data_IF_409593712749
#
_entry.id   IF_409593712749
#
_cell.length_a   1.000
_cell.length_b   1.000
_cell.length_c   1.000
_cell.angle_alpha   90.00
_cell.angle_beta   90.00
_cell.angle_gamma   90.00
#
_symmetry.space_group_name_H-M   'P 1'
#
loop_
_entity.id
_entity.type
_entity.pdbx_description
1 polymer ?
#
# COMPACT_ATOMS: atom_id res chain seq x y z
N UNK A 1 -8.00 6.49 18.76
CA UNK A 1 -7.74 5.44 18.00
C UNK A 1 -6.25 4.98 17.48
N UNK A 2 -5.54 3.93 18.00
CA UNK A 2 -4.42 3.65 18.06
C UNK A 2 -4.38 3.38 16.07
N UNK A 3 -3.23 3.43 15.46
CA UNK A 3 -2.63 3.32 13.92
C UNK A 3 -1.52 2.52 13.85
N UNK A 4 -2.05 1.37 13.48
CA UNK A 4 -0.29 0.47 12.77
C UNK A 4 -0.51 0.87 11.05
N UNK A 5 0.74 1.42 10.79
CA UNK A 5 1.06 1.06 9.02
C UNK A 5 1.72 -0.51 8.59
N UNK A 6 1.30 -0.90 7.92
CA UNK A 6 2.02 -2.14 7.25
C UNK A 6 2.69 -1.38 5.65
N UNK A 7 3.74 -1.55 5.55
CA UNK A 7 4.87 -1.32 4.56
C UNK A 7 4.93 -2.33 3.53
N UNK A 8 4.29 -2.54 2.37
CA UNK A 8 4.59 -3.82 1.96
C UNK A 8 5.90 -3.29 0.77
N UNK A 9 7.00 -4.51 1.25
CA UNK A 9 8.19 -3.60 0.54
C UNK A 9 8.91 -5.07 0.11
N UNK A 10 8.87 -6.13 0.23
CA UNK A 10 8.99 -7.57 -0.59
C UNK A 10 8.73 -7.50 -2.19
N UNK A 11 8.65 -6.77 -2.91
CA UNK A 11 8.33 -6.83 -4.46
C UNK A 11 10.03 -6.48 -4.97
N UNK A 12 9.86 -7.74 -5.65
CA UNK A 12 11.21 -7.70 -6.57
C UNK A 12 11.61 -6.46 -7.31
N UNK A 13 10.80 -5.98 -7.98
CA UNK A 13 11.41 -4.49 -8.96
C UNK A 13 11.86 -5.11 -10.00
N UNK A 14 11.77 -6.09 -10.77
CA UNK A 14 12.47 -6.13 -11.86
C UNK A 14 12.07 -5.41 -13.39
N UNK A 15 10.71 -4.75 -13.03
CA UNK A 15 10.12 -4.05 -14.19
C UNK A 15 11.09 -2.70 -14.25
N UNK A 16 11.77 -2.28 -12.77
CA UNK A 16 12.78 -1.18 -12.77
C UNK A 16 14.08 -1.27 -13.20
N UNK A 17 14.49 -2.36 -13.38
CA UNK A 17 15.67 -2.64 -14.09
C UNK A 17 16.81 -2.64 -12.82
N UNK A 18 16.67 -2.55 -11.50
CA UNK A 18 17.74 -2.43 -10.32
C UNK A 18 18.50 -3.65 -9.81
N UNK A 19 19.01 -3.71 -9.92
CA UNK A 19 19.80 -5.03 -8.85
C UNK A 19 19.20 -4.73 -7.71
N UNK A 20 19.02 -4.15 -7.18
CA UNK A 20 18.51 -4.17 -5.75
C UNK A 20 16.73 -4.29 -6.08
N UNK A 21 16.49 -4.47 -4.25
CA UNK A 21 15.04 -5.02 -4.14
C UNK A 21 14.46 -3.36 -4.89
N UNK A 22 13.23 -3.12 -4.93
CA UNK A 22 12.64 -2.06 -5.64
C UNK A 22 12.46 -1.14 -4.54
N UNK A 23 12.44 -1.49 -3.10
CA UNK A 23 11.95 -0.47 -1.79
C UNK A 23 12.93 0.27 -1.21
N UNK A 24 14.44 -0.60 -1.83
CA UNK A 24 15.86 -0.06 -1.90
C UNK A 24 16.37 0.96 -2.82
N UNK A 25 15.61 0.99 -3.85
CA UNK A 25 16.23 2.19 -4.93
C UNK A 25 16.38 3.41 -4.07
N UNK A 26 17.22 4.23 -4.13
CA UNK A 26 17.44 5.61 -4.20
C UNK A 26 16.44 6.43 -4.59
N UNK A 27 15.63 7.34 -4.21
CA UNK A 27 15.12 8.14 -4.36
C UNK A 27 15.44 9.66 -3.71
N UNK A 28 16.06 10.74 -4.62
CA UNK A 28 16.95 12.18 -4.09
C UNK A 28 18.09 11.09 -2.51
N UNK A 29 18.43 10.17 -3.24
CA UNK A 29 19.56 9.70 -2.12
C UNK A 29 19.18 8.80 -1.46
N UNK A 30 17.63 8.93 -0.77
CA UNK A 30 17.15 8.30 0.12
C UNK A 30 16.45 7.17 -0.07
N UNK A 31 16.34 5.65 0.42
CA UNK A 31 15.29 4.58 0.22
C UNK A 31 13.98 4.75 -0.15
N UNK A 32 13.41 4.51 -1.62
CA UNK A 32 12.17 4.37 -1.61
C UNK A 32 11.45 4.29 -0.09
N UNK A 33 12.12 3.12 0.44
CA UNK A 33 10.67 2.33 1.96
C UNK A 33 11.11 3.47 2.95
N UNK A 34 11.99 4.56 2.98
CA UNK A 34 12.07 5.14 3.97
C UNK A 34 10.80 6.46 3.58
N UNK A 35 10.87 6.95 2.93
CA UNK A 35 10.00 7.75 2.28
C UNK A 35 8.63 7.24 2.48
N UNK A 36 7.91 6.08 2.25
CA UNK A 36 6.84 5.55 2.93
C UNK A 36 6.25 5.47 4.11
N UNK A 37 7.58 5.11 4.74
CA UNK A 37 7.62 5.35 6.62
C UNK A 37 7.56 6.83 6.83
N UNK A 38 8.16 7.39 6.71
CA UNK A 38 7.80 8.84 6.84
C UNK A 38 6.33 9.17 6.74
N UNK A 39 5.88 8.83 5.31
CA UNK A 39 4.78 9.48 5.00
C UNK A 39 3.43 9.01 5.55
N UNK A 40 3.40 7.87 6.52
CA UNK A 40 2.90 7.10 7.43
C UNK A 40 2.91 8.02 8.73
N UNK A 41 4.10 7.90 9.18
CA UNK A 41 4.45 8.55 10.52
C UNK A 41 3.86 10.24 10.71
N UNK A 42 3.67 11.00 9.47
CA UNK A 42 3.45 12.22 9.16
C UNK A 42 2.48 12.57 9.19
N UNK A 43 1.41 11.41 8.99
CA UNK A 43 -0.55 11.30 7.97
C UNK A 43 -0.73 10.81 9.38
N UNK A 44 -0.33 10.35 11.03
CA UNK A 44 -0.67 10.06 12.15
C UNK A 44 -0.58 8.54 12.59
N UNK A 45 0.32 7.87 11.24
CA UNK A 45 0.61 6.44 11.74
C UNK A 45 1.47 6.24 13.10
N UNK A 46 1.03 5.67 14.33
CA UNK A 46 1.77 5.50 15.74
C UNK A 46 3.09 4.47 15.53
N UNK A 47 2.92 3.46 14.75
CA UNK A 47 3.64 2.62 14.41
C UNK A 47 3.62 1.71 13.22
N UNK A 48 5.18 1.30 12.65
CA UNK A 48 5.01 0.47 11.61
C UNK A 48 5.90 -0.55 11.60
N UNK A 49 5.10 -1.49 10.52
CA UNK A 49 5.71 -3.00 10.06
C UNK A 49 6.20 -3.09 8.61
N UNK A 50 7.02 -3.19 8.53
CA UNK A 50 7.68 -3.74 7.17
C UNK A 50 8.30 -4.60 6.49
N UNK A 51 7.54 -5.26 6.05
CA UNK A 51 7.23 -6.92 5.25
C UNK A 51 8.65 -6.44 3.94
N UNK A 52 9.85 -7.39 4.35
CA UNK A 52 10.49 -7.20 3.17
C UNK A 52 11.09 -8.63 2.73
N UNK A 53 11.98 -8.92 2.03
CA UNK A 53 12.64 -9.77 1.10
C UNK A 53 13.42 -10.98 1.98
N UNK A 54 13.27 -11.76 2.74
CA UNK A 54 13.87 -12.29 3.87
C UNK A 54 15.95 -12.30 3.50
N UNK A 55 16.31 -12.13 2.25
CA UNK A 55 17.82 -12.31 1.75
C UNK A 55 18.20 -11.08 2.13
N UNK A 56 17.70 -10.21 2.13
CA UNK A 56 17.85 -8.41 2.42
C UNK A 56 17.57 -7.82 3.17
N UNK A 57 17.05 -8.62 4.68
CA UNK A 57 16.50 -8.00 5.79
C UNK A 57 17.35 -7.05 6.39
N UNK A 58 18.44 -7.75 6.69
CA UNK A 58 19.59 -6.68 7.17
C UNK A 58 19.80 -5.27 6.62
N UNK A 59 19.88 -5.05 5.00
CA UNK A 59 19.69 -4.10 4.24
C UNK A 59 18.84 -2.95 4.74
N UNK A 60 17.61 -3.85 4.77
CA UNK A 60 16.22 -2.27 5.27
C UNK A 60 16.77 -2.72 7.15
N UNK A 61 16.92 -3.00 7.87
CA UNK A 61 17.54 -2.72 9.11
C UNK A 61 18.18 -1.70 9.17
N UNK A 62 18.98 -1.80 8.50
CA UNK A 62 20.61 -0.53 8.39
C UNK A 62 19.77 0.53 7.56
N UNK A 63 18.79 0.68 6.77
CA UNK A 63 18.63 2.22 6.61
C UNK A 63 17.26 2.90 7.14
N UNK A 64 16.31 1.90 7.55
CA UNK A 64 14.90 2.37 8.35
C UNK A 64 15.45 2.59 10.15
N UNK A 65 14.63 3.45 10.39
CA UNK A 65 14.54 3.55 11.71
C UNK A 65 14.44 2.71 12.89
N UNK A 66 15.01 2.51 13.86
CA UNK A 66 15.44 1.53 14.82
C UNK A 66 14.18 0.74 15.98
N UNK A 67 12.96 2.22 15.72
CA UNK A 67 11.09 1.93 15.83
C UNK A 67 10.52 1.39 15.08
N UNK A 68 11.22 0.66 13.54
CA UNK A 68 10.33 -0.07 12.69
C UNK A 68 10.74 -1.05 12.92
N UNK A 69 9.45 -1.52 12.88
CA UNK A 69 9.67 -3.95 12.57
C UNK A 69 9.63 -4.17 11.39
N UNK A 70 10.95 -4.67 11.62
CA UNK A 70 11.20 -5.63 10.00
C UNK A 70 10.90 -6.76 10.44
N UNK A 71 9.74 -7.49 9.42
CA UNK A 71 9.66 -8.71 9.45
C UNK A 71 9.56 -9.44 7.97
N UNK A 72 9.80 -10.59 7.72
CA UNK A 72 10.19 -11.41 6.40
C UNK A 72 8.69 -11.41 6.21
N UNK A 73 8.80 -11.39 4.83
CA UNK A 73 7.64 -11.28 4.04
C UNK A 73 7.35 -12.49 2.94
N UNK A 74 6.52 -13.00 2.43
CA UNK A 74 6.37 -13.99 1.73
C UNK A 74 6.66 -13.76 0.67
N UNK A 75 6.42 -14.77 -0.89
CA UNK A 75 6.58 -14.76 -2.05
C UNK A 75 5.28 -14.02 -2.81
N UNK A 76 4.02 -13.86 -2.21
CA UNK A 76 3.65 -12.62 -2.80
C UNK A 76 3.25 -11.53 -1.58
N UNK A 77 2.72 -10.71 -2.79
CA UNK A 77 2.43 -9.37 -2.16
C UNK A 77 1.01 -9.81 -0.95
N UNK A 78 0.24 -10.51 -0.93
CA UNK A 78 -0.58 -11.27 -0.10
C UNK A 78 -0.12 -11.45 1.06
N UNK A 79 1.30 -12.90 1.25
CA UNK A 79 1.76 -13.51 1.77
C UNK A 79 2.30 -12.51 2.55
N UNK A 80 3.01 -11.52 2.09
CA UNK A 80 3.97 -10.72 3.18
C UNK A 80 3.02 -9.75 4.12
N UNK A 81 1.70 -9.31 3.46
CA UNK A 81 1.18 -8.76 4.40
C UNK A 81 0.46 -9.53 5.33
N UNK A 82 0.15 -10.62 5.11
CA UNK A 82 -0.38 -11.47 6.20
C UNK A 82 0.55 -11.79 7.25
N UNK A 83 1.71 -11.91 6.74
CA UNK A 83 3.19 -12.11 7.52
C UNK A 83 3.40 -10.42 8.67
N UNK A 84 3.07 -9.74 7.80
CA UNK A 84 3.12 -8.38 8.82
C UNK A 84 1.63 -8.06 9.47
N UNK A 85 0.65 -8.11 8.88
CA UNK A 85 -0.44 -8.18 9.85
C UNK A 85 -0.06 -9.56 11.15
N UNK A 86 0.51 -10.48 11.10
CA UNK A 86 0.32 -11.20 12.46
C UNK A 86 1.53 -10.13 13.46
N UNK A 87 2.42 -9.62 13.03
CA UNK A 87 3.38 -8.91 13.66
C UNK A 87 2.51 -7.92 14.28
N UNK A 88 1.35 -6.57 13.53
CA UNK A 88 0.85 -5.51 13.46
C UNK A 88 -0.16 -6.08 14.67
N UNK A 89 -0.85 -7.34 14.72
CA UNK A 89 -1.82 -7.79 15.90
C UNK A 89 -0.82 -8.03 17.27
N UNK A 90 0.58 -7.98 17.15
CA UNK A 90 0.71 -7.96 18.61
C UNK A 90 1.28 -6.40 19.32
N UNK A 91 1.39 -5.94 18.12
CA UNK A 91 1.25 -3.75 18.73
C UNK A 91 0.02 -3.42 18.93
N UNK A 92 -1.40 -4.41 18.66
CA UNK A 92 -2.49 -3.24 18.38
C UNK A 92 -2.74 -3.55 20.35
N UNK A 93 -3.52 -2.66 20.89
CA UNK A 93 -3.86 -2.57 21.97
C UNK A 93 -5.26 -3.15 22.08
N UNK A 94 -5.76 -4.37 23.06
CA UNK A 94 -6.85 -4.67 23.70
C UNK A 94 -7.52 -3.37 23.77
N UNK A 95 -7.48 -2.28 24.41
CA UNK A 95 -8.41 -1.68 24.63
C UNK A 95 -8.52 -0.49 24.05
N UNK A 96 -7.90 -0.26 22.87
CA UNK A 96 -8.39 0.72 21.81
C UNK A 96 -8.88 0.10 20.20
N UNK A 97 -9.86 0.86 19.72
CA UNK A 97 -10.13 0.15 18.48
C UNK A 97 -8.40 0.87 17.64
N UNK A 98 -8.02 -0.61 16.50
CA UNK A 98 -7.30 -0.11 15.97
C UNK A 98 -7.09 0.24 14.35
N UNK A 99 -6.78 1.08 13.73
CA UNK A 99 -6.66 1.09 12.42
C UNK A 99 -5.07 0.71 11.92
N UNK A 100 -5.65 -0.26 10.85
CA UNK A 100 -4.28 -0.52 10.27
C UNK A 100 -4.55 -0.28 8.63
N UNK A 101 -3.29 0.07 8.04
CA UNK A 101 -2.93 0.54 6.91
C UNK A 101 -2.40 -0.02 6.32
N UNK A 102 -2.38 -0.11 4.96
CA UNK A 102 -1.70 -1.21 4.26
C UNK A 102 -0.68 -0.11 2.67
N UNK A 103 0.11 -0.02 2.61
CA UNK A 103 1.19 0.89 2.17
C UNK A 103 1.95 0.10 1.22
N UNK A 104 1.78 0.53 0.13
CA UNK A 104 2.97 0.08 -1.03
C UNK A 104 4.43 0.98 -0.67
N UNK A 105 5.65 0.50 -0.57
CA UNK A 105 6.68 1.39 -0.67
C UNK A 105 7.29 1.80 -1.91
N UNK A 106 6.79 1.75 -2.94
CA UNK A 106 6.56 1.32 -4.18
C UNK A 106 6.05 3.01 -4.56
N UNK A 107 5.15 3.68 -3.13
CA UNK A 107 4.75 5.01 -3.25
C UNK A 107 5.09 6.11 -2.50
N UNK A 108 6.40 6.34 -2.55
CA UNK A 108 7.01 6.63 -1.55
C UNK A 108 6.77 8.42 -1.28
N UNK A 109 6.24 9.15 -2.32
CA UNK A 109 5.79 10.30 -2.14
C UNK A 109 4.55 10.72 -1.51
N UNK A 110 3.82 9.81 -1.53
CA UNK A 110 2.52 9.80 -0.89
C UNK A 110 2.12 11.01 0.41
N UNK A 111 1.23 12.42 0.14
CA UNK A 111 1.05 13.10 0.85
C UNK A 111 0.48 12.49 2.55
N UNK A 112 0.56 12.96 3.47
CA UNK A 112 0.74 12.57 4.93
C UNK A 112 -1.16 13.12 4.36
N UNK A 113 -1.30 14.24 4.38
CA UNK A 113 -2.96 14.25 3.99
C UNK A 113 -3.37 13.14 3.59
N UNK A 114 -3.43 12.52 2.54
CA UNK A 114 -3.64 11.31 2.41
C UNK A 114 -4.18 10.36 3.18
N UNK A 115 -3.22 9.86 3.80
CA UNK A 115 -3.00 9.30 5.34
C UNK A 115 -4.26 9.12 6.29
N UNK A 116 -4.09 11.33 6.53
CA UNK A 116 -4.82 11.43 7.45
C UNK A 116 -6.30 11.21 6.82
N UNK A 117 -6.91 11.40 5.67
CA UNK A 117 -8.22 11.55 5.18
C UNK A 117 -8.60 9.81 5.63
N UNK A 118 -7.58 8.74 5.07
CA UNK A 118 -7.49 7.55 5.28
C UNK A 118 -8.49 7.23 6.69
N UNK A 119 -7.55 7.37 7.56
CA UNK A 119 -7.68 7.54 9.25
C UNK A 119 -8.83 8.74 9.71
N UNK A 120 -9.36 9.37 8.96
CA UNK A 120 -10.12 10.18 9.61
C UNK A 120 -11.42 9.48 9.05
N UNK A 121 -11.71 8.87 8.20
CA UNK A 121 -12.79 7.95 7.56
C UNK A 121 -12.89 6.87 8.54
N UNK A 122 -11.76 6.40 8.51
CA UNK A 122 -12.28 5.01 9.58
C UNK A 122 -12.49 5.14 11.24
N UNK A 123 -12.02 6.44 11.23
CA UNK A 123 -12.29 7.14 12.79
C UNK A 123 -14.13 7.56 13.02
N UNK A 124 -14.54 8.16 12.06
CA UNK A 124 -15.59 8.35 11.28
C UNK A 124 -16.85 6.43 11.36
N UNK A 125 -16.02 5.37 11.78
CA UNK A 125 -16.86 4.43 11.62
C UNK A 125 -16.70 3.64 10.38
N UNK A 126 -16.01 4.25 9.13
CA UNK A 126 -15.84 3.34 8.08
C UNK A 126 -14.75 2.00 8.64
N UNK A 127 -15.62 0.72 8.10
CA UNK A 127 -14.69 -0.43 8.03
C UNK A 127 -13.31 -0.79 7.59
N UNK A 128 -13.30 -0.37 6.22
CA UNK A 128 -12.85 -0.20 5.03
C UNK A 128 -12.53 1.07 3.72
N UNK A 129 -11.13 1.94 4.07
CA UNK A 129 -10.92 2.69 3.23
C UNK A 129 -9.90 2.71 2.35
N UNK A 130 -10.20 3.16 1.20
CA UNK A 130 -8.64 3.50 0.27
C UNK A 130 -9.15 4.92 -0.41
N UNK A 131 -8.19 5.93 -1.07
CA UNK A 131 -7.67 6.70 -1.55
C UNK A 131 -7.87 6.42 -3.10
N UNK A 132 -8.48 7.40 -3.47
CA UNK A 132 -8.80 7.25 -5.43
C UNK A 132 -9.05 8.36 -5.57
N UNK A 133 -8.22 8.22 -7.31
CA UNK A 133 -8.12 9.35 -8.21
C UNK A 133 -9.60 8.94 -9.37
N UNK A 134 -9.93 9.91 -10.17
CA UNK A 134 -10.79 9.92 -11.07
C UNK A 134 -9.70 9.54 -12.32
N UNK A 135 -10.14 8.78 -13.60
CA UNK A 135 -9.69 8.32 -14.91
C UNK A 135 -10.01 9.34 -15.49
N UNK A 136 -9.04 10.08 -16.09
CA UNK A 136 -9.21 10.89 -17.09
C UNK A 136 -9.27 10.30 -18.47
N UNK A 137 -8.94 9.99 -18.81
CA UNK A 137 -8.52 9.50 -20.14
C UNK A 137 -9.90 8.32 -20.63
N UNK A 138 -9.48 8.26 -21.72
CA UNK A 138 -10.54 6.99 -22.33
C UNK A 138 -10.08 5.50 -22.40
N UNK A 139 -10.80 4.78 -21.73
CA UNK A 139 -10.92 3.36 -21.19
C UNK A 139 -11.78 2.37 -22.32
N UNK A 140 -11.39 1.47 -22.45
CA UNK A 140 -11.94 0.54 -23.43
C UNK A 140 -11.27 -1.18 -22.88
N UNK A 141 -12.34 -1.88 -23.28
CA UNK A 141 -12.01 -2.84 -23.30
C UNK A 141 -11.94 -3.81 -24.45
N UNK A 142 -10.59 -4.54 -24.42
CA UNK A 142 -10.33 -5.31 -25.92
C UNK A 142 -9.99 -6.85 -25.50
N UNK A 143 -10.10 -7.25 -26.70
CA UNK A 143 -9.83 -8.88 -27.01
C UNK A 143 -9.07 -9.32 -26.84
N UNK A 144 -8.55 -10.98 -26.92
CA UNK A 144 -7.32 -11.82 -27.20
C UNK A 144 -6.50 -10.86 -28.13
N UNK A 145 -7.25 -10.42 -29.61
CA UNK A 145 -6.41 -9.66 -30.86
C UNK A 145 -6.15 -8.40 -30.82
N UNK A 146 -6.42 -7.44 -29.40
CA UNK A 146 -6.41 -6.12 -29.98
C UNK A 146 -7.41 -5.46 -30.14
N UNK A 147 -8.50 -5.77 -30.36
CA UNK A 147 -9.70 -5.43 -31.06
C UNK A 147 -10.75 -4.61 -29.73
N UNK A 148 -10.89 -3.51 -30.19
CA UNK A 148 -11.88 -2.75 -28.82
C UNK A 148 -13.42 -3.38 -29.08
N UNK A 149 -13.88 -3.65 -27.97
CA UNK A 149 -15.40 -4.43 -27.84
C UNK A 149 -16.05 -3.43 -26.92
N UNK A 150 -15.37 -2.81 -26.21
CA UNK A 150 -16.54 -2.21 -25.42
C UNK A 150 -15.79 -0.57 -24.97
N UNK A 151 -15.97 0.19 -24.56
CA UNK A 151 -16.80 1.51 -24.12
C UNK A 151 -16.91 1.67 -22.54
N UNK A 152 -15.71 2.27 -21.65
CA UNK A 152 -16.33 1.67 -20.41
C UNK A 152 -16.37 3.30 -20.05
N UNK A 153 -17.54 3.59 -19.10
CA UNK A 153 -18.20 4.66 -18.74
C UNK A 153 -16.77 5.54 -17.79
N UNK A 154 -15.95 6.34 -18.27
CA UNK A 154 -15.09 6.88 -17.03
C UNK A 154 -15.36 7.16 -15.50
N UNK A 155 -16.65 8.04 -15.64
CA UNK A 155 -16.83 8.92 -14.79
C UNK A 155 -17.28 7.86 -13.28
N UNK A 156 -17.83 6.21 -13.48
CA UNK A 156 -17.46 5.39 -12.94
C UNK A 156 -15.97 4.68 -12.44
N UNK A 157 -15.03 5.35 -13.08
CA UNK A 157 -14.16 4.23 -12.96
C UNK A 157 -13.09 5.25 -11.85
N UNK A 158 -12.15 4.75 -10.94
CA UNK A 158 -11.57 5.26 -9.92
C UNK A 158 -9.86 4.18 -9.87
N UNK A 159 -8.86 5.33 -10.37
CA UNK A 159 -7.59 4.15 -9.87
C UNK A 159 -7.26 4.42 -8.41
N UNK A 160 -7.24 3.38 -7.98
CA UNK A 160 -6.93 3.30 -6.72
C UNK A 160 -5.27 3.15 -6.27
N UNK A 161 -5.36 3.74 -5.03
CA UNK A 161 -3.98 4.16 -4.54
C UNK A 161 -3.75 3.55 -2.93
N UNK A 162 -2.61 3.47 -2.36
CA UNK A 162 -2.59 3.12 -1.13
C UNK A 162 -2.20 4.73 -0.39
N UNK A 163 -2.36 4.77 0.95
CA UNK A 163 -2.75 3.37 2.02
C UNK A 163 -3.74 3.01 1.69
N UNK A 164 -4.22 1.71 1.99
CA UNK A 164 -5.52 1.53 2.39
C UNK A 164 -5.60 1.29 3.83
N UNK A 165 -7.27 1.48 4.25
CA UNK A 165 -7.16 1.42 5.31
C UNK A 165 -8.30 0.89 6.11
N UNK A 166 -8.51 -0.22 6.85
CA UNK A 166 -8.68 -0.85 7.82
C UNK A 166 -9.04 -0.95 8.55
N UNK A 167 -9.94 -1.11 9.75
CA UNK A 167 -10.23 -1.84 11.36
C UNK A 167 -9.36 -3.20 10.74
N UNK A 168 -8.48 -3.31 12.19
CA UNK A 168 -7.80 -4.31 12.36
C UNK A 168 -8.70 -5.83 12.32
N UNK A 169 -9.97 -5.89 12.88
CA UNK A 169 -10.57 -7.09 12.86
C UNK A 169 -11.33 -7.31 11.62
N UNK A 170 -11.65 -6.37 10.41
CA UNK A 170 -12.22 -6.47 9.46
C UNK A 170 -11.00 -6.77 8.62
N UNK A 171 -9.73 -6.79 8.54
CA UNK A 171 -8.71 -7.18 8.04
C UNK A 171 -8.56 -8.60 7.71
N UNK A 172 -8.17 -8.81 9.70
CA UNK A 172 -8.36 -10.39 9.97
C UNK A 172 -8.93 -10.90 9.71
N UNK A 173 -10.46 -10.73 9.94
CA UNK A 173 -11.33 -11.44 9.74
C UNK A 173 -11.13 -12.15 7.95
N UNK A 174 -10.89 -10.82 7.07
CA UNK A 174 -11.09 -11.21 5.51
C UNK A 174 -10.41 -11.85 5.29
N UNK A 175 -9.25 -11.67 5.51
CA UNK A 175 -7.66 -12.72 5.25
C UNK A 175 -7.93 -14.09 6.10
N UNK A 176 -8.58 -14.15 7.11
CA UNK A 176 -8.91 -15.73 7.63
C UNK A 176 -9.79 -16.53 6.75
N UNK A 177 -10.81 -15.59 6.18
CA UNK A 177 -11.74 -16.23 5.27
C UNK A 177 -11.39 -16.52 3.67
N UNK A 178 -10.21 -15.75 3.19
CA UNK A 178 -10.13 -16.09 2.03
C UNK A 178 -9.54 -17.18 1.70
N UNK A 179 -10.05 -17.98 1.22
CA UNK A 179 -9.57 -19.44 0.58
C UNK A 179 -9.03 -19.62 -0.78
N UNK A 180 -8.86 -18.20 -1.66
CA UNK A 180 -8.02 -17.77 -2.57
C UNK A 180 -6.59 -18.48 -2.68
N UNK A 181 -6.42 -18.60 -4.03
CA UNK A 181 -4.57 -18.28 -4.04
C UNK A 181 -4.48 -16.58 -4.00
N UNK A 182 -3.59 -16.61 -3.64
CA UNK A 182 -2.91 -15.40 -3.52
C UNK A 182 -2.82 -15.00 -4.88
N UNK A 183 -3.15 -15.30 -6.20
CA UNK A 183 -3.03 -14.95 -7.40
C UNK A 183 -4.71 -14.07 -7.72
N UNK A 184 -5.48 -14.44 -6.86
CA UNK A 184 -6.78 -13.74 -7.29
C UNK A 184 -7.18 -12.18 -6.66
N UNK A 185 -6.46 -12.05 -6.08
CA UNK A 185 -6.04 -10.64 -5.23
C UNK A 185 -5.58 -9.58 -5.73
N UNK A 186 -5.45 -8.31 -6.37
CA UNK A 186 -5.01 -7.89 -6.77
C UNK A 186 -4.50 -6.45 -5.91
N UNK A 187 -4.94 -6.49 -4.62
CA UNK A 187 -5.05 -5.39 -3.53
C UNK A 187 -5.78 -5.90 -1.87
N UNK A 188 -5.23 -5.44 -0.99
CA UNK A 188 -5.99 -5.93 0.15
C UNK A 188 -7.62 -5.48 0.16
N UNK A 189 -8.21 -4.34 -0.35
CA UNK A 189 -9.68 -3.61 -0.43
C UNK A 189 -10.16 -5.16 -1.75
N UNK A 190 -9.19 -5.36 -2.50
CA UNK A 190 -10.22 -6.72 -2.54
C UNK A 190 -10.11 -7.82 -2.04
N UNK A 191 -9.75 -7.79 -1.26
CA UNK A 191 -9.10 -9.01 -0.07
C UNK A 191 -10.92 -9.08 1.00
N UNK A 192 -10.91 -7.56 1.40
CA UNK A 192 -12.51 -7.43 2.00
C UNK A 192 -13.52 -7.25 1.09
N UNK A 193 -13.82 -7.00 0.38
CA UNK A 193 -14.42 -6.77 -0.75
C UNK A 193 -15.40 -8.23 -0.60
N UNK A 194 -14.28 -9.54 -1.17
CA UNK A 194 -14.74 -10.89 -1.31
C UNK A 194 -15.63 -11.05 -0.17
N UNK A 195 -14.95 -10.67 1.24
CA UNK A 195 -15.27 -10.92 2.55
C UNK A 195 -17.08 -10.32 2.88
N UNK A 196 -17.33 -9.50 1.58
CA UNK A 196 -18.68 -9.05 1.71
C UNK A 196 -18.64 -6.95 2.51
N UNK A 197 -17.83 -6.76 2.90
CA UNK A 197 -17.74 -5.70 3.80
C UNK A 197 -17.27 -4.23 2.62
N UNK A 198 -17.79 -3.77 2.78
CA UNK A 198 -17.86 -2.44 1.94
C UNK A 198 -16.53 -1.44 1.70
N UNK A 199 -16.07 -1.41 1.08
CA UNK A 199 -14.92 -0.50 0.66
C UNK A 199 -15.68 1.31 0.48
N UNK A 200 -15.10 1.98 1.37
CA UNK A 200 -14.87 3.15 0.96
C UNK A 200 -13.98 4.38 0.41
N UNK A 201 -14.43 5.13 0.07
CA UNK A 201 -13.32 6.46 -0.70
C UNK A 201 -13.12 7.23 -0.02
N UNK A 202 -11.94 7.77 0.21
CA UNK A 202 -11.31 8.96 -0.14
C UNK A 202 -10.57 9.85 -1.08
N UNK A 203 -10.36 11.36 -1.26
CA UNK A 203 -9.70 11.58 -2.38
C UNK A 203 -8.16 11.47 -2.11
N UNK A 204 -7.01 11.04 -2.93
CA UNK A 204 -6.46 10.64 -3.07
C UNK A 204 -5.66 11.78 -3.55
N UNK A 205 -4.21 11.50 -3.89
CA UNK A 205 -3.16 12.60 -4.86
C UNK A 205 -2.76 12.38 -6.27
N UNK A 206 -2.31 13.05 -7.26
CA UNK A 206 -1.31 12.47 -7.63
C UNK A 206 0.32 12.51 -7.62
N UNK A 207 0.45 13.09 -6.74
CA UNK A 207 1.80 12.82 -6.00
C UNK A 207 2.16 11.21 -5.16
N UNK A 208 1.02 10.46 -4.76
CA UNK A 208 1.24 9.24 -4.22
C UNK A 208 1.01 8.43 -5.56
N UNK A 209 1.88 8.90 -6.74
CA UNK A 209 2.41 7.81 -7.86
C UNK A 209 2.73 6.59 -7.51
N UNK A 210 2.77 5.62 -8.46
CA UNK A 210 3.27 4.39 -8.05
C UNK A 210 4.56 4.07 -8.82
N UNK A 211 5.82 4.42 -8.50
CA UNK A 211 6.70 4.16 -9.06
C UNK A 211 6.92 2.72 -9.45
N UNK A 212 6.94 2.47 -10.51
CA UNK A 212 6.88 0.75 -11.42
C UNK A 212 7.44 0.79 -12.49
N UNK A 213 8.22 1.81 -13.18
CA UNK A 213 8.96 1.77 -14.52
C UNK A 213 10.26 2.99 -14.02
N UNK A 214 11.43 2.84 -15.11
CA UNK A 214 12.43 3.84 -14.69
C UNK A 214 11.73 5.31 -14.98
N UNK A 215 10.61 5.57 -16.22
CA UNK A 215 10.15 6.56 -16.22
C UNK A 215 9.47 7.30 -14.53
N UNK A 216 8.96 6.50 -14.29
CA UNK A 216 8.27 7.14 -13.00
C UNK A 216 9.12 7.51 -11.80
N UNK A 217 10.36 6.98 -11.69
CA UNK A 217 11.25 7.25 -10.67
C UNK A 217 12.15 8.56 -10.97
N UNK A 218 12.17 8.85 -12.51
CA UNK A 218 12.42 10.35 -13.16
C UNK A 218 11.60 11.33 -12.94
N UNK A 219 10.35 11.26 -12.69
CA UNK A 219 9.10 12.21 -12.75
C UNK A 219 9.39 12.38 -10.88
N UNK A 220 9.49 11.29 -9.89
CA UNK A 220 9.39 11.49 -8.71
C UNK A 220 10.90 12.48 -8.08
N UNK A 221 12.15 12.16 -8.83
CA UNK A 221 13.32 12.65 -8.57
C UNK A 221 13.11 14.04 -9.31
N UNK A 222 11.86 14.41 -9.80
CA UNK A 222 11.58 15.99 -9.81
C UNK A 222 11.12 16.61 -8.84
N UNK A 223 10.08 15.77 -8.03
CA UNK A 223 9.36 16.16 -7.03
C UNK A 223 10.20 16.76 -5.93
N UNK A 224 11.04 15.36 -5.79
CA UNK A 224 12.44 15.91 -4.37
C UNK A 224 13.54 16.65 -4.43
N UNK A 225 13.93 17.12 -5.92
CA UNK A 225 15.11 18.04 -6.36
C UNK A 225 14.26 19.46 -6.07
N UNK A 226 13.14 19.71 -5.61
CA UNK A 226 13.42 21.18 -5.40
C UNK A 226 12.57 21.62 -3.61
#
# INVERSE_FOLDING_TARGET
MHAVGIVAAAGSGLRLGAELPKALVPLGGRPLVCWAVESLRAGGVDEVVVAVPAPQRAAFTAVLPPDVHVVVGGDTRTASVRAALAAAREHASDRQRTALLVHDAARPLTPPEVVARVLAALAAGAAAVVPVLPVVDTTVIVDGDGVITADVPRAALRRVQTPQGFDLATLVGAYAGASGTAAEFTDDASVVRAAGVPVHTVAGDERAAKITVPHDLGLAELQVTR
#
